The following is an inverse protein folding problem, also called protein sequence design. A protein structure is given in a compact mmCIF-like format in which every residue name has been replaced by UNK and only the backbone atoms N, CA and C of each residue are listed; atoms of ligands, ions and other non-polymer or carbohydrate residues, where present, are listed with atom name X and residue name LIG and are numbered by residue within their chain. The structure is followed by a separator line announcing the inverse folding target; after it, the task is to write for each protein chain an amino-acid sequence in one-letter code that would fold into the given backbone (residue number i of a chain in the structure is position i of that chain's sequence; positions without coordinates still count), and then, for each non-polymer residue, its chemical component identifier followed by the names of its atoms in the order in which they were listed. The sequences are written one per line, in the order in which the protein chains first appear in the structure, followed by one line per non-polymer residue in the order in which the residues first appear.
data_IF_668226590945
#
_entry.id   IF_668226590945
#
_cell.length_a   1.000
_cell.length_b   1.000
_cell.length_c   1.000
_cell.angle_alpha   90.00
_cell.angle_beta   90.00
_cell.angle_gamma   90.00
#
_symmetry.space_group_name_H-M   'P 1'
#
loop_
_entity.id
_entity.type
_entity.pdbx_description
1 polymer ?
#
# COMPACT_ATOMS: atom_id res chain seq x y z
N UNK A 1 25.67 -7.21 20.05
CA UNK A 1 24.45 -6.64 21.15
C UNK A 1 24.62 -4.70 21.46
N UNK A 2 24.10 -4.20 21.43
CA UNK A 2 24.02 -2.32 21.58
C UNK A 2 22.54 -2.65 22.57
N UNK A 3 22.60 -2.04 23.72
CA UNK A 3 21.47 -1.63 24.09
C UNK A 3 21.62 -0.96 25.79
N UNK A 4 20.45 -0.13 25.69
CA UNK A 4 20.25 0.27 27.34
C UNK A 4 20.33 -0.23 28.93
N UNK A 5 21.25 -0.15 29.67
CA UNK A 5 20.93 -1.00 30.78
C UNK A 5 20.47 -0.28 31.90
N UNK A 6 19.74 -0.85 32.94
CA UNK A 6 18.88 0.22 33.85
C UNK A 6 19.56 0.09 35.32
N UNK A 7 19.85 1.25 35.71
CA UNK A 7 20.91 1.47 36.36
C UNK A 7 20.91 1.44 37.75
N UNK A 8 19.81 -0.04 38.07
CA UNK A 8 19.48 -0.32 39.53
C UNK A 8 20.49 -1.72 39.42
N UNK A 9 21.30 -1.89 38.27
CA UNK A 9 21.78 -3.35 37.94
C UNK A 9 22.83 -3.15 38.84
N UNK A 10 23.16 -4.68 39.55
CA UNK A 10 24.38 -4.64 40.80
C UNK A 10 25.81 -4.45 40.14
N UNK A 11 26.07 -5.05 38.76
CA UNK A 11 26.70 -5.03 38.14
C UNK A 11 27.37 -4.24 37.51
N UNK A 12 26.91 -2.65 37.28
CA UNK A 12 27.41 -1.37 37.19
C UNK A 12 28.16 -0.96 37.89
N UNK A 13 29.10 -0.20 38.15
CA UNK A 13 30.39 0.46 39.01
C UNK A 13 29.47 1.61 39.39
N UNK A 14 29.22 1.88 40.20
CA UNK A 14 29.15 3.04 41.10
C UNK A 14 29.60 4.44 40.40
N UNK A 15 30.83 4.38 39.95
CA UNK A 15 31.46 5.34 39.10
C UNK A 15 30.42 6.12 38.13
N UNK A 16 29.95 5.20 37.43
CA UNK A 16 28.99 5.69 35.89
C UNK A 16 27.95 5.81 36.46
N UNK A 17 27.27 5.69 37.92
CA UNK A 17 25.96 6.02 38.10
C UNK A 17 25.82 7.60 38.75
N UNK A 18 27.33 7.85 39.32
CA UNK A 18 27.22 9.14 39.97
C UNK A 18 27.02 10.53 39.18
N UNK A 19 26.29 11.12 39.03
CA UNK A 19 26.52 12.81 38.15
C UNK A 19 26.70 13.88 38.61
N UNK A 20 26.43 14.31 40.14
CA UNK A 20 26.66 15.22 40.78
C UNK A 20 27.42 15.83 40.35
N UNK A 21 28.90 15.63 40.03
CA UNK A 21 30.23 16.49 39.91
C UNK A 21 30.47 16.42 38.05
N UNK A 22 29.50 15.67 37.30
CA UNK A 22 29.94 15.36 35.71
C UNK A 22 29.63 16.78 35.13
N UNK A 23 30.18 17.09 34.26
CA UNK A 23 29.75 17.96 32.99
C UNK A 23 28.63 17.72 32.13
N UNK A 24 27.33 18.29 31.93
CA UNK A 24 27.01 18.15 30.50
C UNK A 24 27.31 17.54 29.23
N UNK A 25 27.07 17.06 29.06
CA UNK A 25 27.97 16.21 27.17
C UNK A 25 29.15 15.64 28.01
N UNK A 26 29.67 15.19 29.41
CA UNK A 26 30.34 14.05 29.35
C UNK A 26 30.34 12.86 29.23
N UNK A 27 31.20 12.31 29.50
CA UNK A 27 31.22 10.66 29.17
C UNK A 27 31.91 10.08 29.86
N UNK A 28 31.70 8.61 30.27
CA UNK A 28 32.64 7.63 30.86
C UNK A 28 32.78 6.48 30.11
N UNK A 29 33.75 5.73 29.86
CA UNK A 29 33.53 4.39 29.77
C UNK A 29 34.34 3.33 30.46
N UNK A 30 33.88 2.54 30.51
CA UNK A 30 34.08 1.54 31.26
C UNK A 30 34.17 -0.02 30.50
N UNK A 31 35.35 -1.01 30.04
CA UNK A 31 35.71 -2.00 29.26
C UNK A 31 35.89 -2.94 29.93
N UNK A 32 35.74 -4.48 29.35
CA UNK A 32 35.90 -5.90 29.72
C UNK A 32 36.77 -6.11 28.29
N UNK A 33 36.84 -7.43 28.72
CA UNK A 33 37.50 -8.44 27.80
C UNK A 33 36.66 -8.01 26.33
N UNK A 34 35.36 -8.01 26.51
CA UNK A 34 34.10 -8.42 25.42
C UNK A 34 32.87 -7.30 25.31
N UNK A 35 32.70 -6.13 26.56
CA UNK A 35 31.93 -5.34 26.28
C UNK A 35 32.58 -4.30 26.76
N UNK A 36 32.14 -2.98 26.19
CA UNK A 36 31.70 -1.43 26.93
C UNK A 36 30.93 -1.33 27.17
N UNK A 37 30.75 -0.12 28.75
CA UNK A 37 30.02 0.03 28.90
C UNK A 37 29.69 1.62 28.54
N UNK A 38 29.11 2.75 28.81
CA UNK A 38 28.91 3.97 28.60
C UNK A 38 28.02 4.82 29.41
N UNK A 39 28.55 5.88 30.18
CA UNK A 39 27.58 6.55 30.88
C UNK A 39 27.84 8.36 30.56
N UNK A 40 26.87 8.47 29.82
CA UNK A 40 27.00 10.04 29.04
C UNK A 40 25.52 11.14 29.84
N UNK A 41 26.08 11.99 30.28
CA UNK A 41 25.22 12.76 30.82
C UNK A 41 24.66 13.97 29.91
N UNK A 42 23.10 13.78 29.32
CA UNK A 42 22.81 14.54 28.41
C UNK A 42 22.21 16.12 28.85
N UNK A 43 22.14 16.19 30.18
CA UNK A 43 21.81 17.37 30.76
C UNK A 43 22.01 16.90 32.13
N UNK A 44 22.18 18.18 32.63
CA UNK A 44 22.06 18.16 34.26
C UNK A 44 21.31 16.97 35.07
N UNK A 45 21.80 15.75 35.91
CA UNK A 45 20.97 15.41 36.79
C UNK A 45 20.22 13.86 35.54
N UNK A 46 20.69 13.73 34.48
CA UNK A 46 20.56 13.00 33.85
C UNK A 46 21.71 11.77 33.46
N UNK A 47 21.37 11.02 33.09
CA UNK A 47 22.24 9.69 33.03
C UNK A 47 21.98 8.40 32.15
N UNK A 48 22.89 8.41 30.83
CA UNK A 48 22.05 7.27 30.05
C UNK A 48 23.40 6.48 29.99
N UNK A 49 23.05 5.20 30.34
CA UNK A 49 23.78 4.14 30.25
C UNK A 49 23.72 3.10 29.10
N UNK A 50 24.55 2.95 28.49
CA UNK A 50 24.26 2.27 27.67
C UNK A 50 25.38 0.77 27.60
N UNK A 51 25.22 -0.44 27.16
CA UNK A 51 26.42 -1.63 26.69
C UNK A 51 25.99 -1.84 25.00
N UNK A 52 27.70 -2.19 24.74
CA UNK A 52 27.86 -2.71 23.66
C UNK A 52 28.80 -4.20 23.63
N UNK A 53 28.35 -4.65 22.90
CA UNK A 53 29.83 -5.81 22.78
C UNK A 53 30.06 -5.52 21.15
N UNK A 54 30.03 -4.64 20.49
CA UNK A 54 30.04 -3.76 19.51
C UNK A 54 31.60 -3.07 19.46
N UNK A 55 31.27 -2.31 20.33
CA UNK A 55 32.04 -1.07 20.65
C UNK A 55 33.03 -1.25 21.52
N UNK A 56 34.50 -1.41 20.72
CA UNK A 56 35.93 -1.71 21.94
C UNK A 56 36.51 0.04 22.34
N UNK A 57 36.36 0.90 21.58
CA UNK A 57 37.09 2.26 21.67
C UNK A 57 35.50 3.12 22.21
N UNK A 58 36.26 4.34 22.59
CA UNK A 58 35.19 5.20 23.75
C UNK A 58 35.59 6.48 22.45
N UNK A 59 34.99 6.31 21.48
CA UNK A 59 34.91 6.85 20.27
C UNK A 59 33.84 7.87 20.73
N UNK A 60 34.18 9.16 20.60
CA UNK A 60 33.20 10.62 20.62
C UNK A 60 32.96 10.45 19.15
N UNK A 61 31.40 11.08 18.50
CA UNK A 61 31.16 12.41 17.43
C UNK A 61 31.83 13.36 17.76
N UNK A 62 32.34 13.68 16.71
CA UNK A 62 32.65 14.91 16.76
C UNK A 62 31.35 16.01 16.24
N UNK A 63 30.19 15.61 16.01
CA UNK A 63 29.18 16.24 15.36
C UNK A 63 28.84 17.05 17.12
N UNK A 64 27.75 17.82 17.21
CA UNK A 64 26.91 18.42 18.45
C UNK A 64 26.77 17.38 19.58
N UNK A 65 26.71 18.26 20.65
CA UNK A 65 26.89 17.78 21.88
C UNK A 65 28.11 16.06 22.61
N UNK A 66 28.91 16.19 21.68
CA UNK A 66 30.43 14.80 21.56
C UNK A 66 29.56 13.35 22.65
N UNK A 67 28.47 12.91 21.56
CA UNK A 67 27.93 12.00 21.43
C UNK A 67 28.41 10.83 21.47
N UNK A 68 28.88 9.59 22.47
CA UNK A 68 29.33 8.37 22.25
C UNK A 68 28.52 8.23 20.94
N UNK A 69 29.71 7.47 20.09
CA UNK A 69 29.57 6.51 18.63
C UNK A 69 28.14 5.44 19.46
N UNK A 70 28.54 4.45 20.09
CA UNK A 70 27.72 3.65 21.05
C UNK A 70 26.42 5.05 21.21
N UNK A 71 25.88 5.37 20.99
CA UNK A 71 24.59 6.49 21.39
C UNK A 71 24.06 6.53 20.26
N UNK A 72 25.07 6.99 19.16
CA UNK A 72 24.79 7.42 17.59
C UNK A 72 24.11 5.67 17.55
N UNK A 73 24.72 4.98 17.04
CA UNK A 73 24.11 3.47 16.63
C UNK A 73 23.42 3.13 17.29
N UNK A 74 23.00 3.21 18.55
CA UNK A 74 21.37 2.44 19.14
C UNK A 74 20.46 3.52 18.73
N UNK A 75 20.65 4.63 19.00
CA UNK A 75 19.57 5.48 18.13
C UNK A 75 19.39 5.54 16.82
N UNK A 76 20.09 5.20 16.38
CA UNK A 76 19.77 5.03 14.61
C UNK A 76 19.04 3.61 14.25
N UNK A 77 19.26 2.10 15.14
CA UNK A 77 19.08 0.58 15.14
C UNK A 77 17.16 0.91 16.34
N UNK A 78 17.35 1.40 17.53
CA UNK A 78 16.25 1.26 18.36
C UNK A 78 14.72 1.00 18.07
N UNK A 79 14.95 2.31 17.35
CA UNK A 79 13.10 2.33 16.48
C UNK A 79 12.97 1.21 15.78
N UNK A 80 13.11 0.09 15.28
CA UNK A 80 12.54 -0.66 14.27
C UNK A 80 11.48 -0.88 14.99
N UNK A 81 11.41 -1.75 15.73
CA UNK A 81 10.44 -2.47 16.25
C UNK A 81 9.34 -1.37 16.61
N UNK A 82 9.11 -0.13 17.12
CA UNK A 82 8.60 1.07 17.21
C UNK A 82 7.83 1.56 16.09
N UNK A 83 9.04 1.27 15.07
CA UNK A 83 8.25 1.86 13.50
C UNK A 83 7.72 0.56 12.98
N UNK A 84 7.94 -0.40 13.08
CA UNK A 84 6.68 -1.63 13.06
C UNK A 84 5.56 -1.26 13.60
N UNK A 85 5.41 -1.29 15.14
CA UNK A 85 4.05 -0.95 15.96
C UNK A 85 3.40 0.08 15.45
N UNK A 86 4.00 1.07 15.06
CA UNK A 86 3.52 2.17 14.90
C UNK A 86 2.44 2.05 12.97
N UNK A 87 3.51 1.59 12.05
CA UNK A 87 2.94 1.07 10.90
C UNK A 87 2.41 0.36 10.65
N UNK A 88 1.89 -1.01 12.01
CA UNK A 88 1.30 -2.14 11.23
C UNK A 88 -0.76 -1.37 12.25
N UNK A 89 -0.46 -0.94 13.53
CA UNK A 89 -1.37 -0.05 14.09
C UNK A 89 -2.38 0.61 13.06
N UNK A 90 -1.82 1.54 11.84
CA UNK A 90 -2.17 2.22 11.16
C UNK A 90 -3.46 1.54 10.20
N UNK A 91 -3.04 0.83 9.89
CA UNK A 91 -4.10 -0.28 9.19
C UNK A 91 -4.24 -1.49 9.83
N UNK A 92 -4.57 -1.23 10.93
CA UNK A 92 -5.03 -2.62 11.28
C UNK A 92 -6.39 -3.20 11.66
N UNK A 93 -6.38 -4.27 10.84
CA UNK A 93 -7.46 -5.06 10.48
C UNK A 93 -8.38 -5.88 12.09
N UNK A 94 -7.44 -5.30 13.21
CA UNK A 94 -8.32 -5.77 14.55
C UNK A 94 -9.62 -5.36 14.99
N UNK A 95 -10.43 -6.63 15.49
CA UNK A 95 -11.60 -5.68 16.00
C UNK A 95 -11.84 -6.06 17.89
N UNK A 96 -12.82 -5.65 17.85
CA UNK A 96 -12.97 -6.07 19.61
C UNK A 96 -13.41 -7.68 19.93
N UNK A 97 -12.84 -8.15 20.83
CA UNK A 97 -12.90 -9.45 20.85
C UNK A 97 -12.72 -9.90 22.26
N UNK A 98 -13.72 -10.87 22.79
CA UNK A 98 -13.51 -11.70 24.16
C UNK A 98 -12.32 -12.48 24.12
N UNK A 99 -11.93 -12.92 22.87
CA UNK A 99 -11.34 -14.25 22.67
C UNK A 99 -10.08 -14.46 22.43
N UNK A 100 -8.81 -14.75 23.44
CA UNK A 100 -7.64 -13.88 23.25
C UNK A 100 -6.49 -14.54 21.91
N UNK A 101 -6.95 -16.13 21.42
CA UNK A 101 -6.24 -16.11 20.19
C UNK A 101 -6.69 -15.72 18.84
N UNK A 102 -7.61 -15.46 18.75
CA UNK A 102 -8.15 -14.11 17.88
C UNK A 102 -7.38 -12.59 17.89
N UNK A 103 -6.89 -12.26 18.88
CA UNK A 103 -6.04 -11.39 19.48
C UNK A 103 -4.68 -11.49 18.12
N UNK A 104 -3.99 -12.49 18.70
CA UNK A 104 -3.13 -13.25 17.74
C UNK A 104 -3.04 -13.24 16.83
N UNK A 105 -4.24 -13.54 16.30
CA UNK A 105 -4.48 -14.38 14.54
C UNK A 105 -4.49 -12.63 13.96
N UNK A 106 -4.61 -11.84 14.71
CA UNK A 106 -4.93 -10.77 13.76
C UNK A 106 -3.84 -9.74 13.84
N UNK A 107 -2.99 -9.76 15.03
CA UNK A 107 -1.62 -9.54 14.90
C UNK A 107 -0.44 -10.88 13.48
N UNK A 108 -0.67 -11.47 13.74
CA UNK A 108 -0.23 -12.31 12.57
C UNK A 108 -0.54 -12.16 10.95
N UNK A 109 -1.96 -11.29 11.12
CA UNK A 109 -2.37 -10.90 9.89
C UNK A 109 -1.50 -9.25 9.25
N UNK A 110 -1.61 -8.35 10.27
CA UNK A 110 -1.14 -7.07 10.57
C UNK A 110 0.36 -7.51 10.00
N UNK A 111 1.10 -7.96 10.62
CA UNK A 111 2.26 -8.25 10.25
C UNK A 111 3.20 -8.71 9.27
N UNK A 112 1.90 -10.07 8.54
CA UNK A 112 1.82 -10.74 6.94
C UNK A 112 1.39 -9.72 6.25
N UNK A 113 0.77 -9.02 6.27
CA UNK A 113 0.14 -8.13 5.49
C UNK A 113 1.71 -7.10 4.97
N UNK A 114 1.99 -6.59 6.15
CA UNK A 114 3.38 -5.53 6.11
C UNK A 114 4.38 -6.28 5.58
N UNK A 115 4.59 -7.41 5.85
CA UNK A 115 5.94 -8.27 5.71
C UNK A 115 5.70 -8.62 3.88
N UNK A 116 4.45 -8.38 3.33
CA UNK A 116 4.23 -8.65 1.91
C UNK A 116 4.55 -7.56 1.30
N UNK A 117 4.05 -6.52 1.83
CA UNK A 117 4.28 -5.17 1.19
C UNK A 117 5.95 -4.74 1.07
N UNK A 118 6.51 -5.13 2.50
CA UNK A 118 8.03 -4.78 1.68
C UNK A 118 8.79 -5.71 1.15
N UNK A 119 8.81 -6.86 0.68
CA UNK A 119 8.74 -8.16 -0.42
C UNK A 119 8.65 -7.17 -1.54
N UNK A 120 7.19 -7.10 -1.62
CA UNK A 120 6.55 -6.22 -3.04
C UNK A 120 7.58 -4.95 -3.22
N UNK A 121 7.88 -4.48 -2.69
CA UNK A 121 8.77 -3.10 -2.48
C UNK A 121 10.49 -3.77 -3.23
N UNK A 122 10.92 -4.39 -2.35
CA UNK A 122 11.78 -4.72 -2.77
C UNK A 122 12.10 -5.14 -3.85
N UNK A 123 11.24 -5.96 -4.26
CA UNK A 123 11.48 -6.97 -6.07
C UNK A 123 10.74 -6.18 -6.91
N UNK A 124 9.85 -5.00 -6.73
CA UNK A 124 9.10 -4.30 -7.86
C UNK A 124 9.47 -2.49 -7.44
N UNK A 125 10.61 -2.07 -7.30
CA UNK A 125 10.72 -0.26 -7.05
C UNK A 125 9.89 0.67 -7.45
N UNK A 126 10.01 0.12 -8.98
CA UNK A 126 9.27 0.95 -10.11
C UNK A 126 7.65 1.10 -9.92
N UNK A 127 7.16 0.10 -8.95
CA UNK A 127 5.85 -0.41 -8.50
C UNK A 127 5.02 1.11 -7.84
N UNK A 128 4.18 1.62 -8.75
CA UNK A 128 3.71 2.57 -7.99
C UNK A 128 4.32 3.71 -7.63
N UNK A 129 5.45 4.20 -8.52
CA UNK A 129 6.74 5.01 -8.72
C UNK A 129 6.15 6.40 -8.93
N UNK A 130 6.36 7.37 -7.51
CA UNK A 130 5.94 8.81 -7.76
C UNK A 130 4.01 8.73 -6.69
N UNK A 131 4.19 7.62 -6.13
CA UNK A 131 3.08 7.35 -5.42
C UNK A 131 2.99 7.64 -4.09
N UNK A 132 2.25 8.54 -3.05
CA UNK A 132 2.71 8.37 -1.72
C UNK A 132 2.10 7.51 -0.93
N UNK A 133 1.05 6.70 -1.26
CA UNK A 133 -0.11 6.03 -0.28
C UNK A 133 0.45 4.27 -1.00
N UNK A 134 1.15 3.94 -1.54
CA UNK A 134 2.09 2.77 -1.78
C UNK A 134 1.69 1.62 -1.07
N UNK A 135 1.68 1.94 0.11
CA UNK A 135 0.43 0.55 1.39
C UNK A 135 -0.69 0.41 1.16
N UNK A 136 -0.97 1.96 1.15
CA UNK A 136 -2.76 1.01 1.03
C UNK A 136 -3.21 1.27 -0.33
N UNK A 137 -2.83 1.14 -1.65
CA UNK A 137 -3.02 0.63 -2.88
C UNK A 137 -2.14 -1.02 -2.54
N UNK A 138 -1.42 -1.36 -1.72
CA UNK A 138 -0.93 -2.66 -1.59
C UNK A 138 -1.96 -3.50 -1.10
N UNK A 139 -2.81 -2.84 0.28
CA UNK A 139 -3.54 -3.02 0.91
C UNK A 139 -4.76 -3.85 0.33
N UNK A 140 -5.17 -2.84 -0.71
CA UNK A 140 -6.14 -2.93 -1.65
C UNK A 140 -6.27 -3.84 -2.56
N UNK A 141 -4.99 -3.78 -3.04
CA UNK A 141 -4.96 -5.22 -4.42
C UNK A 141 -4.56 -6.19 -4.07
N UNK A 142 -4.30 -6.54 -2.38
CA UNK A 142 -3.94 -7.78 -1.71
C UNK A 142 -5.79 -8.44 -1.25
N UNK A 143 -6.38 -7.14 -0.91
CA UNK A 143 -7.58 -7.66 -0.44
C UNK A 143 -8.70 -7.93 -1.73
N UNK A 144 -8.22 -7.46 -2.29
CA UNK A 144 -9.19 -7.60 -3.80
C UNK A 144 -8.63 -8.76 -4.50
N UNK A 145 -7.40 -8.94 -4.30
CA UNK A 145 -6.57 -10.32 -4.56
C UNK A 145 -6.77 -11.99 -4.10
N UNK A 146 -7.27 -11.68 -2.64
CA UNK A 146 -7.86 -12.87 -1.98
C UNK A 146 -9.10 -12.72 -1.74
N UNK A 147 -10.10 -11.85 -1.74
CA UNK A 147 -11.18 -11.86 -2.13
C UNK A 147 -12.24 -12.54 -3.55
N UNK A 148 -11.16 -12.08 -4.47
CA UNK A 148 -12.04 -12.29 -5.93
C UNK A 148 -12.33 -13.60 -6.17
N UNK A 149 -11.42 -15.09 -5.76
CA UNK A 149 -11.64 -16.23 -6.33
C UNK A 149 -12.65 -16.45 -5.26
N UNK A 150 -13.29 -16.17 -4.53
CA UNK A 150 -14.53 -16.20 -3.67
C UNK A 150 -15.97 -15.45 -3.97
N UNK A 151 -15.96 -14.55 -4.12
CA UNK A 151 -16.87 -13.79 -4.93
C UNK A 151 -16.83 -14.52 -6.57
N UNK A 152 -16.16 -15.02 -7.23
CA UNK A 152 -16.35 -16.12 -8.46
C UNK A 152 -17.02 -17.29 -7.81
N UNK A 153 -16.56 -18.00 -6.49
CA UNK A 153 -17.08 -19.07 -6.53
C UNK A 153 -18.63 -19.15 -5.45
N UNK A 154 -19.02 -17.84 -5.01
CA UNK A 154 -20.07 -17.47 -4.74
C UNK A 154 -21.70 -17.78 -5.54
N UNK A 155 -22.27 -18.99 -5.18
CA UNK A 155 -23.60 -19.52 -5.62
C UNK A 155 -24.49 -18.40 -4.67
N UNK A 156 -24.29 -18.24 -3.77
CA UNK A 156 -25.57 -17.22 -3.32
C UNK A 156 -25.40 -15.42 -3.40
N UNK A 157 -26.12 -15.22 -4.37
CA UNK A 157 -26.40 -13.73 -4.31
C UNK A 157 -26.41 -12.74 -2.76
N UNK A 158 -26.18 -11.93 -2.79
CA UNK A 158 -26.15 -11.15 -1.36
C UNK A 158 -27.83 -10.67 -1.69
N UNK A 159 -28.56 -10.05 -0.72
CA UNK A 159 -29.65 -9.66 -0.87
C UNK A 159 -29.70 -8.02 -1.29
N UNK A 160 -29.28 -7.41 -1.08
CA UNK A 160 -28.77 -5.86 -1.58
C UNK A 160 -28.49 -6.07 -3.11
N UNK A 161 -29.14 -5.25 -3.66
CA UNK A 161 -29.21 -5.28 -5.64
C UNK A 161 -27.81 -4.45 -5.96
N UNK A 162 -27.04 -3.60 -4.99
CA UNK A 162 -25.75 -3.28 -5.18
C UNK A 162 -24.89 -4.44 -5.29
N UNK A 163 -24.71 -5.20 -4.42
CA UNK A 163 -24.19 -6.72 -3.64
C UNK A 163 -23.66 -7.15 -4.48
N UNK A 164 -25.09 -7.44 -4.85
CA UNK A 164 -25.34 -8.79 -5.92
C UNK A 164 -25.12 -7.82 -7.58
N UNK A 165 -25.30 -7.11 -7.86
CA UNK A 165 -24.77 -6.57 -9.44
C UNK A 165 -23.28 -6.73 -9.26
N UNK A 166 -22.35 -6.21 -7.94
CA UNK A 166 -21.36 -6.28 -7.86
C UNK A 166 -20.40 -8.14 -8.14
N UNK A 167 -20.96 -8.85 -7.13
CA UNK A 167 -20.65 -10.28 -7.42
C UNK A 167 -20.83 -10.73 -9.07
N UNK A 168 -22.16 -10.32 -9.55
CA UNK A 168 -22.25 -10.17 -10.94
C UNK A 168 -21.39 -9.98 -12.02
N UNK A 169 -21.26 -8.92 -12.04
CA UNK A 169 -20.28 -8.29 -13.14
C UNK A 169 -18.65 -8.85 -12.53
N UNK A 170 -18.47 -9.33 -11.45
CA UNK A 170 -16.96 -10.29 -11.15
C UNK A 170 -16.92 -11.29 -11.93
N UNK A 171 -17.56 -12.03 -11.37
CA UNK A 171 -18.25 -13.40 -12.34
C UNK A 171 -18.52 -13.44 -13.94
N UNK A 172 -19.11 -12.31 -14.40
CA UNK A 172 -19.40 -11.94 -16.11
C UNK A 172 -17.78 -11.88 -16.55
N UNK A 173 -17.01 -10.87 -15.69
CA UNK A 173 -15.19 -10.59 -15.75
C UNK A 173 -14.65 -11.28 -16.58
N UNK A 174 -15.06 -12.74 -16.08
CA UNK A 174 -14.14 -14.01 -16.52
C UNK A 174 -14.59 -14.99 -17.98
N UNK A 175 -16.24 -14.64 -17.84
CA UNK A 175 -16.67 -15.50 -19.46
C UNK A 175 -15.87 -14.76 -20.79
N UNK A 176 -15.94 -13.34 -20.46
CA UNK A 176 -15.31 -12.44 -21.87
C UNK A 176 -13.79 -12.70 -21.93
N UNK A 177 -13.10 -13.51 -20.82
CA UNK A 177 -11.69 -13.49 -20.88
C UNK A 177 -11.50 -14.74 -21.90
N UNK A 178 -12.28 -15.54 -21.62
CA UNK A 178 -12.29 -17.01 -22.14
C UNK A 178 -12.54 -17.46 -23.49
N UNK A 179 -13.19 -16.39 -24.32
CA UNK A 179 -13.64 -16.12 -25.53
C UNK A 179 -12.51 -16.03 -26.32
N UNK A 180 -11.69 -15.29 -25.95
CA UNK A 180 -10.87 -14.67 -27.32
C UNK A 180 -9.66 -15.26 -27.27
N UNK A 181 -9.80 -16.54 -28.38
CA UNK A 181 -8.85 -17.02 -28.93
C UNK A 181 -9.47 -17.47 -30.80
N UNK A 182 -8.33 -16.67 -31.44
CA UNK A 182 -8.25 -16.65 -32.66
C UNK A 182 -9.52 -16.61 -34.00
N UNK A 183 -9.38 -15.66 -34.28
CA UNK A 183 -9.80 -15.61 -36.08
C UNK A 183 -9.03 -14.28 -37.00
N UNK A 184 -8.24 -14.76 -37.66
CA UNK A 184 -7.98 -13.91 -38.01
C UNK A 184 -9.00 -12.84 -38.75
N UNK A 185 -9.11 -11.35 -39.66
CA UNK A 185 -10.07 -10.77 -39.92
C UNK A 185 -9.98 -10.74 -41.94
N UNK A 186 -10.92 -11.07 -42.22
CA UNK A 186 -10.82 -10.61 -43.85
C UNK A 186 -11.32 -9.28 -44.43
N UNK A 187 -10.19 -8.80 -45.15
CA UNK A 187 -10.65 -7.58 -45.91
C UNK A 187 -11.85 -7.73 -47.01
N UNK A 188 -12.66 -6.13 -46.33
CA UNK A 188 -14.13 -5.79 -47.25
C UNK A 188 -14.11 -4.78 -46.61
N UNK A 189 -13.75 -3.34 -47.16
CA UNK A 189 -14.08 -2.29 -47.38
C UNK A 189 -16.05 -2.17 -47.67
N UNK A 190 -16.76 -1.93 -47.62
CA UNK A 190 -17.88 -0.72 -47.98
C UNK A 190 -17.97 0.48 -48.28
N UNK A 191 -18.17 0.91 -49.80
CA UNK A 191 -17.43 1.83 -50.39
C UNK A 191 -19.10 3.02 -49.44
N UNK A 192 -18.61 4.14 -49.33
CA UNK A 192 -20.06 5.29 -48.71
C UNK A 192 -20.12 6.01 -50.29
N UNK A 193 -21.40 5.86 -51.12
CA UNK A 193 -22.03 6.70 -52.11
C UNK A 193 -22.65 7.78 -50.56
N UNK A 194 -22.66 8.86 -51.24
CA UNK A 194 -22.62 10.30 -50.65
C UNK A 194 -23.91 10.78 -51.48
N UNK A 195 -24.75 10.59 -51.07
CA UNK A 195 -25.96 11.53 -51.60
C UNK A 195 -26.49 13.18 -50.99
N UNK A 196 -26.20 14.18 -51.43
CA UNK A 196 -26.53 15.58 -50.90
C UNK A 196 -27.99 16.07 -50.40
N UNK A 197 -28.65 14.54 -50.13
CA UNK A 197 -30.06 14.95 -50.03
C UNK A 197 -30.59 14.75 -48.82
N UNK A 198 -30.88 15.77 -48.02
CA UNK A 198 -31.62 15.82 -46.35
C UNK A 198 -33.22 15.34 -46.46
N UNK A 199 -33.12 14.50 -45.21
CA UNK A 199 -34.26 14.14 -45.39
C UNK A 199 -34.91 14.40 -44.03
N UNK A 200 -36.06 14.18 -43.51
CA UNK A 200 -36.42 14.52 -42.15
C UNK A 200 -36.29 12.66 -41.15
N UNK A 201 -36.00 12.92 -39.92
CA UNK A 201 -35.18 11.79 -39.14
C UNK A 201 -36.31 10.99 -38.68
N UNK A 202 -36.89 9.33 -38.91
CA UNK A 202 -37.86 9.04 -38.95
C UNK A 202 -37.95 8.90 -37.40
N UNK A 203 -36.97 8.88 -36.64
CA UNK A 203 -37.37 8.57 -34.66
C UNK A 203 -38.11 10.52 -33.99
N UNK A 204 -37.94 10.86 -34.85
CA UNK A 204 -38.55 12.32 -34.01
C UNK A 204 -39.97 12.40 -35.08
N UNK A 205 -40.62 13.14 -33.75
CA UNK A 205 -41.91 13.23 -33.98
C UNK A 205 -42.00 14.62 -34.82
N UNK A 206 -43.89 14.75 -35.41
CA UNK A 206 -44.34 16.07 -35.92
C UNK A 206 -43.90 17.10 -36.04
N UNK A 207 -43.52 17.70 -34.53
CA UNK A 207 -42.97 19.12 -34.37
C UNK A 207 -41.57 18.80 -34.08
N UNK A 208 -40.75 18.17 -34.03
CA UNK A 208 -39.22 18.35 -34.46
C UNK A 208 -38.68 18.67 -35.25
N UNK A 209 -39.17 18.28 -36.39
CA UNK A 209 -38.65 18.24 -38.23
C UNK A 209 -37.64 18.28 -38.43
N UNK A 210 -36.27 17.73 -37.56
CA UNK A 210 -34.83 17.55 -37.87
C UNK A 210 -34.46 16.79 -38.84
N UNK A 211 -33.63 17.63 -39.98
CA UNK A 211 -33.47 16.98 -41.48
C UNK A 211 -32.09 16.27 -40.95
N UNK A 212 -31.78 15.18 -41.60
CA UNK A 212 -30.28 14.33 -41.52
C UNK A 212 -29.94 13.92 -42.91
N UNK A 213 -28.89 13.52 -43.34
CA UNK A 213 -28.09 12.68 -44.31
C UNK A 213 -27.98 11.72 -43.67
N UNK A 214 -27.67 11.37 -42.83
CA UNK A 214 -27.38 9.84 -42.07
C UNK A 214 -28.60 8.43 -42.35
N UNK A 215 -28.43 7.67 -42.80
CA UNK A 215 -29.17 6.16 -42.80
C UNK A 215 -28.68 5.35 -42.06
N UNK A 216 -29.24 4.69 -41.21
CA UNK A 216 -29.11 3.34 -40.53
C UNK A 216 -28.23 2.54 -41.87
N UNK A 217 -27.04 2.10 -41.59
CA UNK A 217 -26.78 0.57 -42.29
C UNK A 217 -27.60 -0.54 -42.14
N UNK A 218 -28.54 -0.82 -41.31
CA UNK A 218 -28.76 -1.90 -41.22
C UNK A 218 -30.54 -1.97 -41.90
N UNK A 219 -30.93 -0.75 -41.25
CA UNK A 219 -32.66 -0.31 -41.62
C UNK A 219 -32.84 0.76 -42.97
N UNK A 220 -31.55 1.40 -43.13
CA UNK A 220 -31.41 2.50 -44.31
C UNK A 220 -32.30 3.52 -44.35
N UNK A 221 -33.04 3.77 -43.32
CA UNK A 221 -33.85 4.91 -42.39
C UNK A 221 -33.04 5.64 -42.31
N UNK A 222 -33.83 7.11 -42.59
CA UNK A 222 -32.92 8.52 -42.10
C UNK A 222 -33.04 8.56 -40.48
N UNK A 223 -31.89 9.21 -40.03
CA UNK A 223 -31.91 9.13 -38.48
C UNK A 223 -30.89 10.64 -38.11
N UNK A 224 -31.20 11.12 -36.88
CA UNK A 224 -30.51 12.18 -36.76
C UNK A 224 -29.31 11.85 -35.55
N UNK A 225 -28.14 12.66 -35.70
CA UNK A 225 -27.48 12.88 -34.21
C UNK A 225 -28.19 12.05 -32.97
N UNK A 226 -29.48 12.83 -32.75
CA UNK A 226 -29.85 12.76 -31.30
C UNK A 226 -30.47 10.79 -30.81
N UNK A 227 -30.65 10.25 -32.14
CA UNK A 227 -31.08 9.15 -32.29
C UNK A 227 -30.07 8.11 -32.78
N UNK A 228 -29.05 8.39 -33.23
CA UNK A 228 -27.93 7.84 -33.58
C UNK A 228 -26.81 7.16 -32.01
N UNK A 229 -26.72 5.75 -32.01
CA UNK A 229 -25.26 5.56 -31.45
C UNK A 229 -24.19 5.19 -32.19
N UNK A 230 -23.31 6.13 -31.40
CA UNK A 230 -21.54 5.60 -31.68
C UNK A 230 -20.86 4.61 -31.52
N UNK A 231 -21.13 3.43 -32.40
CA UNK A 231 -20.55 2.29 -31.91
C UNK A 231 -19.20 1.91 -32.58
N UNK A 232 -18.08 1.51 -31.81
CA UNK A 232 -16.95 1.22 -33.05
C UNK A 232 -17.43 -0.44 -33.58
N UNK A 233 -16.31 -0.71 -34.58
CA UNK A 233 -16.42 -1.22 -35.39
C UNK A 233 -16.25 -2.92 -34.95
N UNK A 234 -16.00 -2.92 -33.80
CA UNK A 234 -15.79 -4.55 -32.79
C UNK A 234 -17.43 -4.49 -31.81
N UNK A 235 -18.25 -3.43 -31.83
CA UNK A 235 -19.29 -3.38 -31.10
C UNK A 235 -20.63 -3.88 -32.14
N UNK A 236 -20.27 -3.63 -33.24
CA UNK A 236 -20.73 -3.86 -34.80
C UNK A 236 -21.29 -5.35 -35.23
N UNK A 237 -21.00 -6.59 -34.08
CA UNK A 237 -21.05 -7.85 -34.73
C UNK A 237 -22.58 -8.64 -34.06
#
# INVERSE_FOLDING_TARGET
MVGTVRKNRSELPPQLLKTEHRPVQSSKFVYTADTTLVSYVPKKGENVVLMSTLHRDGQLCDQEHRKPEMIMDYNATKGGVDNLDKLVTAYSCKRKTLQWPLVIFFDMLDISAYNGFIIRMSLSPEWNRGKLQKRCLFFEELGKTLVRPQIKRRRHLPRTPVSAATVRRIQEEDEGATSCQIAEPPSAEPEIVASNKKKRCEGCGPKMDRKTQYTCTQCKKYICNAHTVKLCTFCMV
#
